data_IF_694867320554
#
_entry.id   IF_694867320554
#
_cell.length_a   1.000
_cell.length_b   1.000
_cell.length_c   1.000
_cell.angle_alpha   90.00
_cell.angle_beta   90.00
_cell.angle_gamma   90.00
#
_symmetry.space_group_name_H-M   'P 1'
#
loop_
_entity.id
_entity.type
_entity.pdbx_description
1 polymer ?
#
# COMPACT_ATOMS: atom_id res chain seq x y z
N UNK A 1 21.35 -13.32 2.14
CA UNK A 1 19.87 -12.51 1.61
C UNK A 1 18.84 -12.05 2.68
N UNK A 2 18.26 -10.58 2.39
CA UNK A 2 18.10 -10.12 3.45
C UNK A 2 16.55 -9.38 2.73
N UNK A 3 15.47 -9.58 3.43
CA UNK A 3 13.89 -8.88 2.76
C UNK A 3 13.89 -7.74 3.13
N UNK A 4 14.10 -6.60 2.35
CA UNK A 4 14.40 -5.29 2.56
C UNK A 4 13.49 -4.77 2.07
N UNK A 5 12.70 -4.68 0.94
CA UNK A 5 11.72 -4.21 0.43
C UNK A 5 10.06 -4.82 -0.53
N UNK A 6 9.88 -4.11 -0.47
CA UNK A 6 8.52 -4.40 -1.77
C UNK A 6 8.27 -3.23 -2.74
N UNK A 7 8.00 -3.91 -4.11
CA UNK A 7 7.80 -2.94 -4.93
C UNK A 7 6.66 -3.06 -5.72
N UNK A 8 5.96 -2.24 -5.93
CA UNK A 8 5.04 -1.96 -7.07
C UNK A 8 4.87 -1.71 -8.69
N UNK A 9 4.73 -2.77 -9.69
CA UNK A 9 4.85 -2.41 -11.10
C UNK A 9 3.65 -1.63 -11.37
N UNK A 10 3.37 -0.21 -11.78
CA UNK A 10 2.47 0.51 -11.95
C UNK A 10 2.37 1.09 -13.72
N UNK A 11 0.89 1.00 -13.41
CA UNK A 11 1.08 1.61 -15.13
C UNK A 11 0.77 3.33 -15.05
N UNK A 12 0.14 4.12 -14.44
CA UNK A 12 0.11 5.15 -13.66
C UNK A 12 0.88 5.89 -13.06
N UNK A 13 2.26 6.50 -13.30
CA UNK A 13 2.94 6.26 -12.03
C UNK A 13 2.44 7.91 -12.01
N UNK A 14 1.72 8.71 -12.23
CA UNK A 14 1.59 10.01 -11.55
C UNK A 14 -0.01 10.18 -10.93
N UNK A 15 -0.52 9.26 -11.32
CA UNK A 15 -1.84 8.49 -10.45
C UNK A 15 -1.60 8.05 -9.20
N UNK A 16 -0.40 7.16 -9.37
CA UNK A 16 -0.27 5.93 -7.76
C UNK A 16 0.70 6.61 -6.77
N UNK A 17 1.56 7.69 -7.28
CA UNK A 17 2.17 9.31 -6.51
C UNK A 17 1.41 9.53 -5.94
N UNK A 18 0.08 10.18 -6.07
CA UNK A 18 -0.69 11.40 -5.84
C UNK A 18 -1.46 10.06 -4.50
N UNK A 19 -1.50 9.18 -4.90
CA UNK A 19 -2.45 8.18 -3.72
C UNK A 19 -1.80 8.14 -2.38
N UNK A 20 -0.26 7.73 -3.06
CA UNK A 20 0.47 7.02 -1.54
C UNK A 20 1.07 8.34 -0.93
N UNK A 21 1.21 9.71 -1.96
CA UNK A 21 1.85 10.52 -1.00
C UNK A 21 0.63 11.38 -0.69
N UNK A 22 -0.65 11.83 -1.43
CA UNK A 22 -1.72 12.29 -0.75
C UNK A 22 -2.58 12.00 0.27
N UNK A 23 -3.31 10.77 -0.33
CA UNK A 23 -3.81 9.56 0.67
C UNK A 23 -3.41 8.70 1.63
N UNK A 24 -2.36 8.06 1.14
CA UNK A 24 -2.01 7.00 2.46
C UNK A 24 -0.40 8.43 3.14
N UNK A 25 -0.15 9.78 2.92
CA UNK A 25 0.95 9.85 3.56
C UNK A 25 2.15 9.66 3.75
N UNK A 26 2.75 8.96 2.33
CA UNK A 26 3.78 8.70 2.18
C UNK A 26 5.14 9.70 1.73
N UNK A 27 5.66 9.66 2.28
CA UNK A 27 7.13 11.08 1.62
C UNK A 27 8.32 10.83 0.73
N UNK A 28 7.09 10.74 -0.61
CA UNK A 28 7.45 10.36 -1.83
C UNK A 28 8.06 11.95 -2.13
N UNK A 29 9.12 11.86 -2.43
CA UNK A 29 9.87 12.59 -3.07
C UNK A 29 10.11 13.37 -4.30
N UNK A 30 9.76 12.44 -5.40
CA UNK A 30 10.54 12.89 -6.92
C UNK A 30 8.74 12.89 -7.22
N UNK A 31 8.84 13.76 -8.25
CA UNK A 31 7.65 14.49 -9.15
C UNK A 31 6.83 13.19 -9.65
N UNK A 32 5.79 13.57 -10.20
CA UNK A 32 4.68 13.22 -10.88
C UNK A 32 4.96 12.32 -12.24
N UNK A 33 5.91 12.99 -12.74
CA UNK A 33 7.02 12.67 -14.13
C UNK A 33 7.86 11.35 -13.92
N UNK A 34 7.90 10.57 -12.40
CA UNK A 34 9.44 10.00 -12.29
C UNK A 34 9.03 9.00 -12.76
N UNK A 35 9.94 7.97 -13.35
CA UNK A 35 10.34 6.45 -13.97
C UNK A 35 9.96 5.87 -12.91
N UNK A 36 10.54 5.66 -11.62
CA UNK A 36 10.96 5.27 -10.10
C UNK A 36 10.58 5.95 -9.01
N UNK A 37 9.97 5.68 -8.03
CA UNK A 37 9.67 5.95 -6.74
C UNK A 37 10.67 5.32 -5.54
N UNK A 38 11.19 5.75 -4.60
CA UNK A 38 12.29 4.56 -3.87
C UNK A 38 12.03 5.72 -2.44
N UNK A 39 11.41 4.75 -1.12
CA UNK A 39 11.64 5.39 -0.22
C UNK A 39 11.91 4.21 0.93
N UNK A 40 12.00 4.44 2.17
CA UNK A 40 12.33 3.85 3.12
C UNK A 40 10.81 4.42 4.22
N UNK A 41 10.24 3.74 4.48
CA UNK A 41 8.86 3.28 5.13
C UNK A 41 9.23 2.93 6.59
N UNK A 42 8.98 3.61 7.88
CA UNK A 42 9.34 2.81 8.66
C UNK A 42 10.11 1.24 8.78
N UNK A 43 11.77 1.49 8.23
CA UNK A 43 12.65 0.67 8.28
C UNK A 43 12.44 -0.63 6.70
N UNK A 44 11.27 -0.22 5.91
CA UNK A 44 11.32 -1.09 5.38
C UNK A 44 10.68 -0.35 3.59
N UNK A 45 11.97 -0.69 2.40
CA UNK A 45 11.88 -0.22 1.24
C UNK A 45 10.70 -0.11 0.30
N UNK A 46 9.67 0.72 -0.22
CA UNK A 46 8.89 0.75 -0.62
C UNK A 46 9.19 1.26 -2.23
N UNK A 47 8.92 1.04 -3.16
CA UNK A 47 9.24 1.39 -5.09
C UNK A 47 7.83 1.08 -5.27
N UNK A 48 7.89 2.19 -6.33
CA UNK A 48 7.20 2.17 -7.55
C UNK A 48 7.64 2.31 -8.36
N UNK A 49 7.40 1.31 -10.07
CA UNK A 49 8.86 1.13 -10.96
C UNK A 49 7.62 1.10 -11.94
N UNK A 50 7.88 1.82 -12.96
CA UNK A 50 6.78 1.89 -14.21
C UNK A 50 6.97 0.67 -15.10
N UNK A 51 5.46 -0.02 -15.56
CA UNK A 51 5.71 -1.44 -16.08
C UNK A 51 6.30 -1.42 -17.50
N UNK A 52 6.50 -0.34 -18.40
CA UNK A 52 7.16 0.06 -19.67
C UNK A 52 8.11 -0.14 -19.75
N UNK A 53 8.89 0.46 -18.16
CA UNK A 53 10.61 0.36 -18.19
C UNK A 53 11.17 -0.61 -17.86
N UNK A 54 10.30 -1.58 -17.05
CA UNK A 54 10.47 -2.72 -15.97
C UNK A 54 10.71 -3.75 -17.47
N UNK A 55 9.53 -3.76 -18.41
CA UNK A 55 9.28 -4.49 -19.13
C UNK A 55 10.45 -4.86 -20.90
N UNK A 56 11.16 -2.99 -20.61
CA UNK A 56 12.00 -3.00 -21.68
C UNK A 56 13.06 -3.30 -21.30
N UNK A 57 13.57 -3.37 -20.01
CA UNK A 57 14.68 -3.49 -18.92
C UNK A 57 15.05 -5.52 -18.85
N UNK A 58 14.04 -5.92 -19.22
CA UNK A 58 13.73 -7.65 -18.49
C UNK A 58 13.78 -8.19 -20.38
N UNK A 59 13.33 -7.11 -21.50
CA UNK A 59 13.06 -7.78 -22.24
C UNK A 59 12.00 -9.05 -22.32
N UNK A 60 10.65 -8.67 -21.59
CA UNK A 60 9.41 -9.24 -21.70
C UNK A 60 8.43 -8.67 -21.51
N UNK A 61 7.06 -9.18 -21.52
CA UNK A 61 5.96 -8.63 -21.58
C UNK A 61 5.42 -9.40 -20.05
N UNK A 62 4.44 -8.97 -19.76
CA UNK A 62 4.15 -9.68 -18.43
C UNK A 62 2.38 -9.53 -18.11
N UNK A 63 1.92 -10.09 -17.74
CA UNK A 63 0.18 -10.42 -17.42
C UNK A 63 -0.50 -9.23 -16.10
N UNK A 64 -1.10 -8.12 -16.53
CA UNK A 64 -1.25 -7.38 -15.56
C UNK A 64 -3.02 -7.91 -15.22
N UNK A 65 -3.20 -7.67 -14.16
CA UNK A 65 -5.02 -7.79 -13.98
C UNK A 65 -5.42 -6.20 -13.46
N UNK A 66 -6.84 -6.29 -14.11
CA UNK A 66 -7.73 -5.47 -14.14
C UNK A 66 -8.44 -5.43 -13.03
N UNK A 67 -8.84 -4.11 -12.37
CA UNK A 67 -9.48 -3.93 -11.10
C UNK A 67 -8.58 -4.69 -9.86
N UNK A 68 -9.23 -5.25 -8.44
CA UNK A 68 -9.06 -5.48 -7.51
C UNK A 68 -7.82 -7.03 -7.69
N UNK A 69 -6.77 -6.50 -7.11
CA UNK A 69 -5.39 -7.88 -6.96
C UNK A 69 -5.47 -8.33 -5.91
N UNK A 70 -6.12 -9.80 -5.79
CA UNK A 70 -5.68 -10.37 -4.84
C UNK A 70 -4.36 -11.53 -4.71
N UNK A 71 -3.36 -11.00 -5.42
CA UNK A 71 -2.19 -11.72 -5.43
C UNK A 71 -1.26 -11.38 -3.86
N UNK A 72 -1.31 -10.60 -3.46
CA UNK A 72 -0.64 -10.06 -2.60
C UNK A 72 -1.65 -8.38 -1.76
N UNK A 73 -0.72 -8.53 -0.78
CA UNK A 73 -1.49 -6.97 0.05
C UNK A 73 -0.04 -6.12 0.99
N UNK A 74 -0.15 -4.86 1.33
CA UNK A 74 0.30 -4.22 1.51
C UNK A 74 -0.55 -3.65 2.71
N UNK A 75 0.68 -4.14 4.16
CA UNK A 75 -0.10 -3.80 5.45
C UNK A 75 0.17 -2.95 5.96
N UNK A 76 -0.48 -2.29 6.73
CA UNK A 76 -0.29 -0.59 7.23
C UNK A 76 -0.70 -1.10 8.62
N UNK A 77 0.66 -1.44 9.76
CA UNK A 77 -0.55 -1.55 11.36
C UNK A 77 -0.13 -0.07 11.79
N UNK A 78 -1.31 0.04 12.63
CA UNK A 78 -1.81 0.88 13.45
C UNK A 78 -1.96 0.60 15.30
N UNK A 79 -1.63 1.21 16.36
CA UNK A 79 -1.24 0.53 17.67
C UNK A 79 -2.30 0.37 18.00
N UNK A 80 -3.63 0.97 17.65
CA UNK A 80 -5.14 0.67 18.64
C UNK A 80 -6.16 0.40 17.44
N UNK A 81 -7.40 0.03 18.05
CA UNK A 81 -8.24 -0.19 17.03
C UNK A 81 -8.82 1.21 16.37
N UNK A 82 -9.06 2.37 17.45
CA UNK A 82 -9.21 3.71 16.96
C UNK A 82 -9.26 4.18 15.45
N UNK A 83 -7.29 3.72 15.79
CA UNK A 83 -6.59 4.53 14.56
C UNK A 83 -7.39 3.67 13.33
N UNK A 84 -7.47 2.59 13.30
CA UNK A 84 -7.91 1.65 12.43
C UNK A 84 -8.85 2.38 11.81
N UNK A 85 -9.84 2.62 12.55
CA UNK A 85 -11.37 3.21 11.78
C UNK A 85 -11.03 5.00 11.42
N UNK A 86 -9.92 5.08 12.39
CA UNK A 86 -9.86 6.93 11.73
C UNK A 86 -9.00 6.93 10.49
N UNK A 87 -8.36 6.23 10.35
CA UNK A 87 -7.16 6.02 9.38
C UNK A 87 -8.08 5.39 7.81
N UNK A 88 -8.94 4.44 8.48
CA UNK A 88 -9.58 4.25 7.18
C UNK A 88 -10.64 5.41 6.72
N UNK A 89 -11.01 6.21 7.53
CA UNK A 89 -12.52 7.27 7.18
C UNK A 89 -11.16 8.70 6.37
N UNK A 90 -10.41 8.33 7.01
CA UNK A 90 -9.26 9.54 6.03
C UNK A 90 -8.73 9.51 5.09
N UNK A 91 -8.43 8.01 4.63
CA UNK A 91 -8.07 7.35 3.33
C UNK A 91 -9.73 7.75 2.65
N UNK A 92 -10.62 6.88 2.72
CA UNK A 92 -11.83 6.73 1.96
C UNK A 92 -12.50 8.50 1.49
N UNK A 93 -12.29 9.41 2.48
CA UNK A 93 -12.63 10.68 2.13
C UNK A 93 -11.70 11.29 1.18
N UNK A 94 -10.37 11.08 1.34
CA UNK A 94 -9.29 11.57 -0.13
C UNK A 94 -9.52 10.84 -0.80
N UNK A 95 -10.08 9.93 -1.34
CA UNK A 95 -10.81 9.12 -2.49
C UNK A 95 -10.01 7.31 -2.64
N UNK A 96 -9.79 6.96 -1.21
CA UNK A 96 -9.73 5.47 -1.21
C UNK A 96 -10.77 4.54 -1.45
N UNK A 97 -10.60 3.81 -2.49
CA UNK A 97 -11.82 2.65 -2.78
C UNK A 97 -11.63 1.98 -1.08
N UNK A 98 -13.04 1.76 -0.95
CA UNK A 98 -13.12 0.90 0.13
C UNK A 98 -13.70 -0.73 -0.22
N UNK A 99 -12.88 -1.48 0.92
CA UNK A 99 -13.14 -3.17 0.17
C UNK A 99 -13.68 -3.83 0.96
N UNK A 100 -13.20 -3.36 2.03
CA UNK A 100 -13.54 -3.92 3.65
C UNK A 100 -14.01 -3.15 4.80
N UNK A 101 -14.82 -2.09 5.01
CA UNK A 101 -14.81 -1.44 6.30
C UNK A 101 -14.35 -2.14 7.68
N UNK A 102 -14.05 -1.28 8.30
CA UNK A 102 -13.20 -1.92 9.84
C UNK A 102 -14.00 -2.65 10.20
N UNK A 103 -13.43 -4.17 10.77
CA UNK A 103 -14.44 -4.78 11.15
C UNK A 103 -13.61 -5.62 12.47
N UNK A 104 -13.86 -6.31 13.80
CA UNK A 104 -13.28 -6.67 14.75
C UNK A 104 -13.62 -8.02 14.37
N UNK A 105 -12.39 -8.75 14.02
CA UNK A 105 -12.59 -10.38 13.45
C UNK A 105 -12.18 -11.30 15.09
N UNK A 106 -12.45 -12.87 14.97
CA UNK A 106 -12.63 -12.98 16.48
C UNK A 106 -11.30 -13.21 16.59
N UNK A 107 -10.15 -13.30 15.84
CA UNK A 107 -8.90 -13.52 16.42
C UNK A 107 -8.21 -12.74 17.11
N UNK A 108 -8.89 -11.40 17.36
CA UNK A 108 -8.52 -10.23 18.23
C UNK A 108 -8.14 -9.46 17.44
N UNK A 109 -7.79 -8.96 16.24
CA UNK A 109 -7.51 -7.84 15.16
C UNK A 109 -8.96 -7.50 14.94
N UNK A 110 -8.72 -6.01 14.48
CA UNK A 110 -9.32 -4.89 13.73
C UNK A 110 -8.77 -4.54 12.65
N UNK A 111 -9.52 -4.79 11.60
CA UNK A 111 -8.78 -5.02 10.47
C UNK A 111 -9.48 -4.27 9.37
N UNK A 112 -9.40 -3.19 8.08
CA UNK A 112 -9.92 -2.95 7.19
C UNK A 112 -9.30 -2.66 6.07
N UNK A 113 -10.02 -2.90 4.47
CA UNK A 113 -9.14 -3.26 3.29
C UNK A 113 -9.62 -1.67 2.74
N UNK A 114 -8.30 -1.44 1.55
CA UNK A 114 -8.67 -0.43 0.81
C UNK A 114 -8.13 -0.90 -0.56
N UNK A 115 -7.95 -0.24 -1.56
CA UNK A 115 -7.60 -0.22 -2.67
C UNK A 115 -7.15 1.04 -3.23
N UNK A 116 -5.80 0.94 -3.72
CA UNK A 116 -5.29 2.24 -4.81
C UNK A 116 -5.51 1.73 -5.93
N UNK A 117 -5.43 3.06 -6.87
CA UNK A 117 -5.88 3.20 -8.49
C UNK A 117 -6.22 2.08 -8.91
N UNK A 118 -5.28 1.04 -8.98
CA UNK A 118 -4.67 0.47 -9.68
C UNK A 118 -5.18 -1.56 -9.59
N UNK A 119 -5.64 -1.21 -8.27
CA UNK A 119 -6.76 -2.30 -7.69
C UNK A 119 -5.74 -3.10 -6.89
N UNK A 120 -4.46 -2.59 -5.96
CA UNK A 120 -3.99 -3.19 -5.16
C UNK A 120 -4.10 -2.96 -3.45
N UNK A 121 -4.42 -4.40 -2.73
CA UNK A 121 -5.14 -4.16 -1.24
C UNK A 121 -4.28 -3.64 -0.59
N UNK A 122 -4.93 -2.87 0.31
CA UNK A 122 -3.97 -2.53 1.15
C UNK A 122 -4.53 -2.54 2.77
N UNK A 123 -3.86 -3.45 3.26
CA UNK A 123 -4.68 -3.77 5.03
C UNK A 123 -4.30 -2.77 5.89
N UNK A 124 -5.08 -1.54 6.57
CA UNK A 124 -4.90 -1.20 7.73
C UNK A 124 -5.43 -2.02 9.09
N UNK A 125 -4.63 -2.50 9.92
CA UNK A 125 -4.83 -3.36 10.98
C UNK A 125 -4.27 -2.83 12.14
N UNK A 126 -4.76 -3.12 12.96
CA UNK A 126 -4.27 -3.29 14.83
C UNK A 126 -4.70 -4.85 15.68
N UNK A 127 -3.60 -4.83 16.07
CA UNK A 127 -4.42 -5.78 17.62
C UNK A 127 -3.99 -5.01 18.90
N UNK A 128 -4.42 -4.17 18.95
CA UNK A 128 -4.96 -3.11 19.91
C UNK A 128 -3.32 -2.97 21.00
N UNK A 129 -1.96 -3.25 20.02
CA UNK A 129 -0.62 -3.13 20.95
C UNK A 129 0.55 -2.79 19.78
N UNK A 130 1.51 -1.96 20.14
CA UNK A 130 2.14 -2.26 18.65
C UNK A 130 2.60 -3.45 18.12
N UNK A 131 2.68 -3.37 16.74
CA UNK A 131 2.58 -4.37 16.10
C UNK A 131 4.17 -5.29 16.47
N UNK A 132 5.25 -4.46 16.81
CA UNK A 132 6.72 -4.78 17.14
C UNK A 132 6.61 -5.84 18.05
N UNK A 133 5.92 -5.29 19.03
CA UNK A 133 5.46 -6.18 20.69
C UNK A 133 4.97 -7.49 20.11
N UNK A 134 4.00 -7.53 19.14
CA UNK A 134 3.63 -9.19 18.76
C UNK A 134 4.40 -9.81 17.95
N UNK A 135 4.82 -9.84 17.29
CA UNK A 135 6.51 -10.42 16.48
C UNK A 135 7.56 -10.37 17.38
N UNK A 136 7.96 -10.01 18.56
CA UNK A 136 8.91 -10.79 19.56
C UNK A 136 8.55 -11.41 20.17
#
# INVERSE_FOLDING_TARGET
>A
MKLDGVGLFVNDMATMIRFYRDVLGFEIKEGENAVNVYLIKNGTLFMLYERKNFEKMTNRKYEYLKGLNGHFEIALYVDTFEEVDSEYAKAVEKGAQSVLEPTTEPWGQRTCYISDPEGNLIEIGSFNKPFRTFTE
#
